data_IF_312925481687
#
_entry.id   IF_312925481687
#
_cell.length_a   1.000
_cell.length_b   1.000
_cell.length_c   1.000
_cell.angle_alpha   90.00
_cell.angle_beta   90.00
_cell.angle_gamma   90.00
#
_symmetry.space_group_name_H-M   'P 1'
#
loop_
_entity.id
_entity.type
_entity.pdbx_description
1 polymer ?
#
# COMPACT_ATOMS: atom_id res chain seq x y z
N UNK A 1 17.71 -4.59 1.06
CA UNK A 1 17.58 -3.82 -0.72
C UNK A 1 18.72 -2.72 -0.10
N UNK A 2 19.56 -2.53 -1.52
CA UNK A 2 20.53 -1.06 -1.67
C UNK A 2 20.04 -0.83 -2.97
N UNK A 3 19.58 0.38 -2.52
CA UNK A 3 18.76 1.29 -4.02
C UNK A 3 20.04 1.85 -5.19
N UNK A 4 19.67 1.80 -6.12
CA UNK A 4 20.61 1.95 -6.71
C UNK A 4 21.25 3.98 -6.45
N UNK A 5 20.59 4.39 -6.22
CA UNK A 5 20.09 6.11 -6.31
C UNK A 5 21.16 6.59 -4.65
N UNK A 6 21.10 5.33 -3.92
CA UNK A 6 21.62 5.88 -2.97
C UNK A 6 23.28 5.15 -2.42
N UNK A 7 23.69 5.84 -1.17
CA UNK A 7 24.68 5.07 -0.48
C UNK A 7 24.55 3.32 -0.59
N UNK A 8 25.60 2.94 -0.65
CA UNK A 8 26.22 1.47 -0.63
C UNK A 8 26.64 0.90 0.52
N UNK A 9 26.88 1.71 1.78
CA UNK A 9 27.89 1.36 2.79
C UNK A 9 26.65 0.28 3.78
N UNK A 10 25.23 0.80 3.80
CA UNK A 10 23.87 0.22 4.13
C UNK A 10 23.45 -0.45 3.66
N UNK A 11 22.29 -1.35 4.09
CA UNK A 11 20.99 -1.71 3.24
C UNK A 11 19.59 -0.40 3.93
N UNK A 12 19.04 -0.27 2.87
CA UNK A 12 18.10 1.06 2.77
C UNK A 12 17.23 0.76 2.02
N UNK A 13 15.56 0.80 2.16
CA UNK A 13 14.65 1.55 1.26
C UNK A 13 14.30 2.49 1.64
N UNK A 14 14.48 3.22 0.47
CA UNK A 14 14.09 4.79 0.49
C UNK A 14 12.54 4.72 0.51
N UNK A 15 12.29 5.82 1.42
CA UNK A 15 10.76 6.03 2.03
C UNK A 15 9.60 6.12 1.35
N UNK A 16 10.02 6.81 0.37
CA UNK A 16 9.38 6.58 -1.00
C UNK A 16 8.43 5.21 -1.53
N UNK A 17 9.23 4.61 -1.97
CA UNK A 17 9.26 3.23 -2.17
C UNK A 17 8.69 2.40 -0.90
N UNK A 18 8.85 2.60 -0.01
CA UNK A 18 8.12 1.67 1.37
C UNK A 18 7.02 2.18 1.40
N UNK A 19 6.12 3.61 1.33
CA UNK A 19 4.97 4.13 1.32
C UNK A 19 4.45 3.56 -0.14
N UNK A 20 4.70 3.58 -1.75
CA UNK A 20 4.08 3.67 -2.69
C UNK A 20 4.09 1.76 -3.16
N UNK A 21 4.37 1.30 -2.31
CA UNK A 21 4.44 -0.26 -2.70
C UNK A 21 3.80 -1.03 -1.63
N UNK A 22 3.05 -0.57 -0.39
CA UNK A 22 1.77 -0.86 0.33
C UNK A 22 0.59 0.01 -0.02
N UNK A 23 0.68 1.25 -0.44
CA UNK A 23 -0.21 1.93 -0.78
C UNK A 23 -1.33 1.16 -1.79
N UNK A 24 -1.45 0.24 -2.43
CA UNK A 24 -2.19 0.01 -3.26
C UNK A 24 -3.31 -0.83 -2.33
N UNK A 25 -2.75 -1.75 -1.61
CA UNK A 25 -3.36 -2.76 -0.48
C UNK A 25 -3.77 -1.55 1.04
N UNK A 26 -3.43 -0.71 1.01
CA UNK A 26 -3.50 0.05 2.20
C UNK A 26 -5.20 0.82 1.78
N UNK A 27 -5.06 1.63 0.24
CA UNK A 27 -6.12 1.81 -0.37
C UNK A 27 -7.13 0.63 -0.32
N UNK A 28 -7.42 -0.20 -0.55
CA UNK A 28 -8.01 -1.23 -0.64
C UNK A 28 -8.73 -1.46 0.52
N UNK A 29 -7.73 -2.01 1.51
CA UNK A 29 -8.13 -2.01 3.03
C UNK A 29 -8.85 -0.93 3.48
N UNK A 30 -8.39 0.15 3.24
CA UNK A 30 -9.58 1.56 3.94
C UNK A 30 -10.73 2.09 3.23
N UNK A 31 -10.67 1.72 1.93
CA UNK A 31 -11.87 1.76 1.23
C UNK A 31 -13.33 2.56 2.05
N UNK A 32 -13.34 1.12 2.82
CA UNK A 32 -15.02 0.75 3.25
C UNK A 32 -14.81 2.04 4.46
N UNK A 33 -13.85 2.76 5.16
CA UNK A 33 -14.13 3.49 6.02
C UNK A 33 -14.10 4.95 5.76
N UNK A 34 -13.97 5.56 4.54
CA UNK A 34 -14.77 6.66 3.64
C UNK A 34 -14.52 6.71 2.33
N UNK A 35 -15.48 5.84 1.63
CA UNK A 35 -15.75 5.61 0.70
C UNK A 35 -15.80 6.97 -0.32
N UNK A 36 -16.39 7.82 -0.31
CA UNK A 36 -16.65 8.68 -0.46
C UNK A 36 -15.46 9.61 -0.86
N UNK A 37 -14.82 9.81 0.16
CA UNK A 37 -13.32 10.50 -0.35
C UNK A 37 -12.30 9.49 -1.19
N UNK A 38 -12.09 8.25 -1.15
CA UNK A 38 -11.70 7.16 -2.02
C UNK A 38 -12.66 7.64 -3.31
N UNK A 39 -13.90 7.01 -3.51
CA UNK A 39 -13.95 7.80 -5.17
C UNK A 39 -14.09 9.30 -5.56
N UNK A 40 -14.10 10.02 -4.19
CA UNK A 40 -13.19 11.21 -5.02
C UNK A 40 -11.79 11.41 -5.49
N UNK A 41 -11.18 10.56 -4.58
CA UNK A 41 -9.91 10.84 -5.00
C UNK A 41 -9.47 10.03 -6.52
N UNK A 42 -10.20 8.59 -6.74
CA UNK A 42 -9.88 7.60 -7.49
C UNK A 42 -10.65 8.68 -9.03
N UNK A 43 -12.06 9.43 -8.51
CA UNK A 43 -12.68 9.88 -10.06
C UNK A 43 -11.19 11.06 -10.43
N UNK A 44 -10.75 12.22 -9.50
CA UNK A 44 -9.80 13.00 -9.74
C UNK A 44 -8.63 12.35 -10.37
N UNK A 45 -7.81 11.32 -9.93
CA UNK A 45 -6.95 10.21 -10.90
C UNK A 45 -7.91 9.99 -11.81
N UNK A 46 -8.78 9.87 -12.65
CA UNK A 46 -9.02 9.52 -13.83
C UNK A 46 -10.11 8.40 -13.88
N UNK A 47 -10.76 8.06 -12.75
CA UNK A 47 -11.65 7.01 -12.81
C UNK A 47 -12.83 7.68 -13.38
N UNK A 48 -13.94 6.91 -13.79
CA UNK A 48 -15.29 7.19 -13.71
C UNK A 48 -16.11 6.41 -13.29
N UNK A 49 -15.87 6.09 -12.12
CA UNK A 49 -16.52 5.28 -11.45
C UNK A 49 -18.72 6.36 -10.77
N UNK A 50 -18.80 5.77 -10.88
CA UNK A 50 -20.56 6.39 -10.25
C UNK A 50 -20.27 6.73 -8.77
N UNK A 51 -21.53 7.20 -8.11
CA UNK A 51 -21.56 7.98 -7.33
C UNK A 51 -22.16 6.53 -6.11
N UNK A 52 -22.89 5.72 -6.59
CA UNK A 52 -23.28 4.37 -6.54
C UNK A 52 -22.34 2.91 -6.26
N UNK A 53 -21.16 3.40 -6.94
CA UNK A 53 -20.29 2.30 -6.33
C UNK A 53 -19.71 1.87 -5.25
N UNK A 54 -19.62 0.21 -5.62
CA UNK A 54 -19.09 -0.20 -3.78
C UNK A 54 -18.04 0.22 -3.47
N UNK A 55 -17.67 -0.06 -2.45
CA UNK A 55 -16.42 0.30 -1.19
C UNK A 55 -15.37 -0.57 -2.26
N UNK A 56 -15.63 -1.77 -2.10
CA UNK A 56 -14.84 -2.83 -2.91
C UNK A 56 -14.44 -2.04 -4.52
N UNK A 57 -15.12 -1.51 -5.48
CA UNK A 57 -14.89 -1.11 -6.88
C UNK A 57 -14.34 -0.11 -6.49
N UNK A 58 -14.65 0.42 -5.64
CA UNK A 58 -13.28 1.84 -5.42
C UNK A 58 -12.20 1.78 -5.18
N UNK A 59 -12.13 1.01 -4.07
CA UNK A 59 -10.63 1.01 -3.39
C UNK A 59 -9.87 -0.05 -4.74
N UNK A 60 -10.53 -0.65 -5.38
CA UNK A 60 -9.68 -1.71 -6.55
C UNK A 60 -9.69 -0.59 -7.83
N UNK A 61 -10.46 -0.38 -7.89
CA UNK A 61 -9.96 1.06 -9.32
C UNK A 61 -9.32 1.86 -8.74
N UNK A 62 -8.67 2.58 -7.34
CA UNK A 62 -8.29 3.48 -6.89
C UNK A 62 -6.76 2.49 -7.15
N UNK A 63 -6.51 1.44 -6.19
CA UNK A 63 -5.21 0.87 -6.39
C UNK A 63 -5.07 -0.08 -7.81
N UNK A 64 -5.44 0.03 -8.76
CA UNK A 64 -4.99 -0.14 -9.78
C UNK A 64 -4.81 0.92 -10.88
N UNK A 65 -4.98 2.30 -10.45
CA UNK A 65 -4.49 3.30 -10.75
C UNK A 65 -3.36 3.63 -10.39
N UNK A 66 -3.06 3.55 -9.30
CA UNK A 66 -2.02 3.29 -8.33
C UNK A 66 -0.59 2.25 -8.96
N UNK A 67 -1.25 1.42 -9.82
CA UNK A 67 -0.44 0.15 -10.22
C UNK A 67 0.05 0.89 -11.28
N UNK A 68 -0.87 1.53 -12.12
CA UNK A 68 -0.38 2.01 -13.36
C UNK A 68 0.66 3.45 -12.99
N UNK A 69 0.34 4.34 -12.31
CA UNK A 69 1.68 5.18 -12.02
C UNK A 69 2.92 4.82 -11.76
N UNK A 70 2.74 3.42 -10.70
CA UNK A 70 4.23 2.62 -10.60
C UNK A 70 5.04 2.01 -11.51
N UNK A 71 3.86 1.32 -12.54
CA UNK A 71 4.36 0.58 -13.49
C UNK A 71 5.21 1.90 -14.28
N UNK A 72 4.44 2.83 -14.87
CA UNK A 72 4.72 4.34 -15.68
C UNK A 72 6.11 4.63 -15.13
N UNK A 73 6.74 4.95 -13.73
CA UNK A 73 7.22 5.61 -13.00
C UNK A 73 8.49 4.40 -12.49
N UNK A 74 8.75 2.97 -13.35
CA UNK A 74 9.49 1.70 -12.95
C UNK A 74 9.73 1.52 -11.53
N UNK A 75 8.78 2.11 -10.38
CA UNK A 75 8.99 1.59 -9.95
C UNK A 75 8.94 -0.20 -9.45
N UNK A 76 9.52 -1.25 -8.10
CA UNK A 76 9.95 -1.93 -7.85
C UNK A 76 8.43 -2.95 -8.08
N UNK A 77 8.24 -3.79 -8.47
CA UNK A 77 7.00 -4.83 -8.46
C UNK A 77 6.71 -5.31 -7.28
N UNK A 78 6.67 -4.36 -5.63
CA UNK A 78 6.15 -4.77 -4.80
C UNK A 78 7.44 -4.96 -3.67
N UNK A 79 7.59 -5.68 -2.32
CA UNK A 79 8.51 -5.93 -1.70
C UNK A 79 9.32 -6.94 -1.71
N UNK A 80 8.76 -7.65 -2.80
CA UNK A 80 10.01 -9.04 -2.93
C UNK A 80 10.49 -8.77 -4.36
N UNK A 81 10.83 -8.03 -4.99
CA UNK A 81 11.66 -6.85 -5.43
C UNK A 81 12.65 -6.06 -4.51
N UNK A 82 12.59 -6.02 -3.33
CA UNK A 82 12.90 -5.55 -2.25
C UNK A 82 14.05 -6.31 -1.03
N UNK A 83 13.72 -8.02 -1.64
CA UNK A 83 14.12 -8.86 -1.14
C UNK A 83 13.29 -9.16 0.14
N UNK A 84 12.16 -9.15 0.38
CA UNK A 84 11.41 -9.41 0.99
C UNK A 84 10.55 -10.38 0.60
N UNK A 85 9.91 -11.63 1.68
CA UNK A 85 9.00 -12.89 1.47
C UNK A 85 8.11 -13.13 2.30
N UNK A 86 6.93 -13.94 2.00
CA UNK A 86 6.04 -14.25 2.96
C UNK A 86 6.89 -14.83 4.31
N UNK A 87 7.99 -15.02 4.73
CA UNK A 87 8.13 -15.17 5.69
C UNK A 87 8.61 -14.01 6.46
N UNK A 88 8.83 -12.94 5.81
CA UNK A 88 9.36 -11.54 6.75
C UNK A 88 8.09 -11.07 7.27
N UNK A 89 6.19 -11.75 6.58
CA UNK A 89 5.22 -10.69 6.85
C UNK A 89 5.12 -10.42 8.15
N UNK A 90 5.29 -12.07 9.30
CA UNK A 90 5.44 -11.97 10.35
C UNK A 90 5.66 -10.78 11.32
N UNK A 91 7.28 -10.48 11.01
CA UNK A 91 7.99 -9.41 11.11
C UNK A 91 7.41 -8.13 11.11
N UNK A 92 7.04 -7.77 9.90
CA UNK A 92 7.10 -6.26 9.47
C UNK A 92 5.62 -5.99 10.07
N UNK A 93 4.66 -6.97 10.47
CA UNK A 93 3.58 -6.47 10.57
C UNK A 93 3.54 -6.03 12.59
N UNK A 94 4.49 -7.15 12.92
CA UNK A 94 5.17 -6.43 14.94
C UNK A 94 5.70 -5.76 14.58
N UNK A 95 6.36 -5.22 13.77
CA UNK A 95 7.33 -3.52 13.66
C UNK A 95 6.10 -2.63 13.66
N UNK A 96 5.31 -2.84 12.87
CA UNK A 96 4.26 -1.86 12.62
C UNK A 96 3.04 -1.62 13.52
N UNK A 97 2.66 -2.15 14.18
CA UNK A 97 1.55 -2.71 14.97
C UNK A 97 1.71 -1.57 16.25
N UNK A 98 3.09 -1.91 16.97
CA UNK A 98 3.12 -0.62 17.92
C UNK A 98 3.16 0.96 17.51
N UNK A 99 3.75 1.72 16.24
CA UNK A 99 3.91 2.88 15.45
C UNK A 99 2.69 2.72 15.63
N UNK A 100 1.52 2.29 14.67
CA UNK A 100 -0.18 2.68 14.54
C UNK A 100 -0.69 2.66 15.33
N UNK A 101 -0.95 1.64 16.51
CA UNK A 101 -1.56 1.91 17.89
C UNK A 101 -1.46 2.86 18.45
N UNK A 102 0.05 3.73 18.85
CA UNK A 102 0.45 4.86 18.93
C UNK A 102 0.32 6.26 18.45
N UNK A 103 -0.33 5.98 17.12
CA UNK A 103 -0.26 7.11 16.29
C UNK A 103 -1.81 7.14 15.64
N UNK A 104 -2.38 6.97 16.00
CA UNK A 104 -3.74 6.30 15.10
C UNK A 104 -4.61 7.64 14.08
N UNK A 105 -4.33 7.81 13.09
CA UNK A 105 -4.87 8.58 12.28
C UNK A 105 -5.61 7.81 10.86
N UNK A 106 -5.31 6.91 11.28
CA UNK A 106 -5.92 5.84 9.98
C UNK A 106 -7.51 5.72 10.09
N UNK A 107 -8.49 6.10 9.06
CA UNK A 107 -9.98 5.89 9.28
C UNK A 107 -10.18 4.46 9.43
N UNK A 108 -9.44 3.58 9.89
CA UNK A 108 -9.82 2.23 9.88
C UNK A 108 -8.97 1.35 10.84
N UNK A 109 -9.06 0.71 11.86
CA UNK A 109 -8.55 -0.20 13.21
C UNK A 109 -8.30 -0.82 12.10
N UNK A 110 -6.61 -1.23 12.47
CA UNK A 110 -5.93 -2.17 12.10
C UNK A 110 -5.08 -3.39 13.15
N UNK A 111 -5.38 -4.62 13.15
CA UNK A 111 -4.59 -5.45 14.07
C UNK A 111 -3.22 -5.94 13.30
N UNK A 112 -2.71 -6.88 14.10
CA UNK A 112 -1.43 -7.30 13.26
C UNK A 112 -2.15 -8.69 12.01
N UNK A 113 -3.41 -9.60 11.83
CA UNK A 113 -4.26 -9.85 10.69
C UNK A 113 -4.26 -8.92 9.78
N UNK A 114 -5.07 -7.93 10.11
CA UNK A 114 -4.82 -7.09 8.45
C UNK A 114 -3.84 -6.35 8.17
N UNK A 115 -2.94 -6.38 9.15
CA UNK A 115 -1.09 -5.83 8.44
C UNK A 115 -0.74 -6.74 8.11
N UNK A 116 -0.66 -7.89 8.11
CA UNK A 116 -0.19 -9.21 7.55
C UNK A 116 -1.09 -8.97 6.57
N UNK A 117 -2.17 -9.05 6.21
CA UNK A 117 -2.98 -9.12 5.02
C UNK A 117 -2.56 -7.80 3.97
N UNK A 118 -2.26 -6.48 4.32
CA UNK A 118 -1.51 -5.80 3.47
C UNK A 118 -0.29 -6.26 2.99
N UNK A 119 0.49 -6.70 3.90
CA UNK A 119 1.89 -6.81 3.41
C UNK A 119 2.11 -8.00 2.78
N UNK A 120 1.13 -9.26 2.80
CA UNK A 120 1.65 -10.29 1.88
C UNK A 120 0.68 -10.07 0.58
N UNK A 121 -0.18 -8.66 0.46
CA UNK A 121 -0.57 -8.23 -0.34
C UNK A 121 0.62 -7.47 -1.27
N UNK A 122 1.30 -7.12 -0.75
CA UNK A 122 2.24 -5.80 -1.31
C UNK A 122 3.28 -6.65 -1.61
N UNK A 123 3.24 -7.82 -1.55
CA UNK A 123 4.76 -8.84 -2.10
C UNK A 123 4.70 -8.62 -3.25
N UNK A 124 3.86 -8.69 -4.02
CA UNK A 124 3.85 -8.43 -5.91
C UNK A 124 2.43 -7.63 -6.09
N UNK A 125 3.27 -6.60 -5.97
CA UNK A 125 1.90 -5.29 -6.91
C UNK A 125 1.05 -5.34 -8.16
N UNK A 126 1.92 -5.68 -9.11
CA UNK A 126 1.10 -5.84 -10.36
C UNK A 126 1.96 -7.08 -11.26
#
# INVERSE_FOLDING_TARGET
YFDKDYGKDHALIPHGLSVVVTAPADFIFTASASPEKHLEAANLLGANLSSTATSDEIGNTLADILRGFMKDFNCPNGLSEMGFDKSNVEDLSNAAIGFIKANAITPKDSDLESLARIYESSLTVY
#
